data_IF_775510128287
#
_entry.id   IF_775510128287
#
_cell.length_a   1.000
_cell.length_b   1.000
_cell.length_c   1.000
_cell.angle_alpha   90.00
_cell.angle_beta   90.00
_cell.angle_gamma   90.00
#
_symmetry.space_group_name_H-M   'P 1'
#
loop_
_entity.id
_entity.type
_entity.pdbx_description
1 polymer ?
#
# COMPACT_ATOMS: atom_id res chain seq x y z
N UNK A 1 -10.19 41.01 -63.80
CA UNK A 1 -9.31 41.49 -63.06
C UNK A 1 -9.65 41.70 -61.69
N UNK A 2 -9.34 40.72 -60.56
CA UNK A 2 -9.83 40.45 -59.29
C UNK A 2 -8.28 40.31 -58.32
N UNK A 3 -7.76 40.94 -57.41
CA UNK A 3 -6.62 41.48 -56.77
C UNK A 3 -7.00 40.08 -55.81
N UNK A 4 -6.26 39.39 -55.69
CA UNK A 4 -6.30 38.11 -54.43
C UNK A 4 -4.89 38.94 -53.42
N UNK A 5 -5.23 39.74 -52.42
CA UNK A 5 -4.62 40.19 -51.40
C UNK A 5 -4.01 38.64 -50.68
N UNK A 6 -2.79 38.78 -50.40
CA UNK A 6 -1.96 37.49 -49.84
C UNK A 6 -2.59 37.42 -48.23
N UNK A 7 -3.06 36.48 -47.94
CA UNK A 7 -2.87 35.75 -46.85
C UNK A 7 -2.20 34.58 -46.19
N UNK A 8 -0.48 34.62 -46.39
CA UNK A 8 0.19 33.76 -45.48
C UNK A 8 0.15 33.56 -44.38
N UNK A 9 -0.45 32.67 -43.54
CA UNK A 9 -0.44 32.36 -42.13
C UNK A 9 0.92 32.26 -41.53
N UNK A 10 0.89 32.45 -40.53
CA UNK A 10 2.70 32.36 -39.57
C UNK A 10 3.16 30.87 -39.51
N UNK A 11 2.56 29.91 -39.98
CA UNK A 11 2.53 28.35 -40.24
C UNK A 11 3.63 28.46 -40.84
N UNK A 12 4.25 28.72 -42.43
CA UNK A 12 5.48 28.81 -42.79
C UNK A 12 6.53 28.97 -42.28
N UNK A 13 7.02 29.69 -41.92
CA UNK A 13 7.81 30.45 -40.30
C UNK A 13 8.14 29.26 -39.63
N UNK A 14 7.47 28.67 -39.19
CA UNK A 14 7.53 27.87 -38.55
C UNK A 14 8.55 26.58 -38.23
N UNK A 15 8.36 26.47 -39.74
CA UNK A 15 8.73 24.71 -40.80
C UNK A 15 10.13 24.84 -40.64
N UNK A 16 10.70 26.48 -41.33
CA UNK A 16 12.09 26.79 -41.39
C UNK A 16 12.96 26.90 -39.46
N UNK A 17 12.40 27.41 -39.34
CA UNK A 17 13.10 27.31 -37.77
C UNK A 17 13.49 26.08 -36.78
N UNK A 18 13.44 24.73 -38.05
CA UNK A 18 13.59 23.43 -37.02
C UNK A 18 14.92 23.25 -38.09
N UNK A 19 15.99 23.63 -39.17
CA UNK A 19 17.50 23.81 -39.43
C UNK A 19 18.39 24.75 -38.81
N UNK A 20 18.02 25.75 -38.25
CA UNK A 20 18.73 26.77 -37.59
C UNK A 20 19.20 26.87 -36.10
N UNK A 21 20.47 26.60 -35.20
CA UNK A 21 20.28 26.52 -34.10
C UNK A 21 20.20 27.83 -33.32
N UNK A 22 19.72 28.60 -33.52
CA UNK A 22 19.40 30.30 -33.38
C UNK A 22 18.44 30.95 -33.74
N UNK A 23 17.99 31.01 -32.16
CA UNK A 23 16.35 31.43 -32.16
C UNK A 23 16.61 33.22 -32.49
N UNK A 24 15.65 33.85 -33.49
CA UNK A 24 16.11 35.37 -33.69
C UNK A 24 15.49 36.28 -32.38
N UNK A 25 16.87 37.20 -32.20
CA UNK A 25 16.48 37.98 -30.88
C UNK A 25 15.28 38.49 -30.67
N UNK A 26 14.41 38.98 -31.65
CA UNK A 26 13.89 39.35 -31.62
C UNK A 26 12.05 38.51 -30.62
N UNK A 27 12.03 37.61 -31.18
CA UNK A 27 11.02 36.13 -30.44
C UNK A 27 11.74 35.83 -29.09
N UNK A 28 12.59 36.71 -28.73
CA UNK A 28 13.28 36.17 -27.48
C UNK A 28 12.27 36.46 -26.31
N UNK A 29 11.29 37.93 -26.19
CA UNK A 29 10.62 38.20 -24.73
C UNK A 29 9.23 37.32 -25.28
N UNK A 30 8.38 36.85 -26.09
CA UNK A 30 7.49 36.09 -26.20
C UNK A 30 7.35 34.79 -25.70
N UNK A 31 8.89 34.18 -25.21
CA UNK A 31 9.50 32.62 -25.33
C UNK A 31 10.09 32.80 -23.60
N UNK A 32 9.85 34.23 -22.88
CA UNK A 32 10.04 33.92 -21.75
C UNK A 32 8.95 33.06 -21.07
N UNK A 33 9.11 31.66 -21.19
CA UNK A 33 8.57 30.70 -19.84
C UNK A 33 8.08 31.65 -18.73
N UNK A 34 6.74 31.81 -18.69
CA UNK A 34 6.57 32.64 -17.60
C UNK A 34 7.06 31.76 -16.03
N UNK A 35 7.98 32.25 -15.67
CA UNK A 35 8.16 32.19 -14.84
C UNK A 35 7.11 32.40 -13.54
N UNK A 36 6.89 31.51 -13.16
CA UNK A 36 5.37 31.11 -12.51
C UNK A 36 5.70 31.81 -11.13
N UNK A 37 5.57 33.37 -10.90
CA UNK A 37 5.74 33.26 -9.56
C UNK A 37 4.90 32.78 -8.61
N UNK A 38 5.43 31.70 -7.89
CA UNK A 38 5.23 31.14 -6.72
C UNK A 38 4.83 32.22 -5.48
N UNK A 39 3.35 31.94 -5.80
CA UNK A 39 2.63 32.80 -4.24
C UNK A 39 3.11 32.62 -3.09
N UNK A 40 4.50 31.25 -2.91
CA UNK A 40 5.18 30.70 -1.68
C UNK A 40 6.60 30.95 -2.05
N UNK A 41 7.50 31.46 -1.18
CA UNK A 41 8.63 31.11 -1.41
C UNK A 41 9.08 29.82 -0.98
N UNK A 42 8.92 29.15 -0.30
CA UNK A 42 8.90 27.73 0.10
C UNK A 42 9.04 26.67 -1.30
N UNK A 43 10.13 25.95 -0.68
CA UNK A 43 10.96 25.01 -1.98
C UNK A 43 9.36 24.03 -2.36
N UNK A 44 9.18 24.06 -3.11
CA UNK A 44 8.09 22.51 -3.43
C UNK A 44 9.01 21.04 -2.57
N UNK A 45 7.90 20.92 -1.27
CA UNK A 45 8.00 19.75 -0.52
C UNK A 45 7.92 18.36 -0.89
N UNK A 46 9.44 18.20 -1.05
CA UNK A 46 9.10 16.57 -1.39
C UNK A 46 8.22 15.70 -0.13
N UNK A 47 8.13 14.54 -0.39
CA UNK A 47 7.33 13.43 0.82
C UNK A 47 8.57 13.11 1.63
N UNK A 48 9.12 13.52 2.66
CA UNK A 48 9.97 13.21 3.67
C UNK A 48 10.11 11.37 4.02
N UNK A 49 8.47 10.75 3.91
CA UNK A 49 8.94 9.50 4.32
C UNK A 49 9.56 8.59 3.17
N UNK A 50 8.80 9.05 1.49
CA UNK A 50 9.09 8.67 0.61
C UNK A 50 10.15 8.73 0.33
N UNK A 51 11.40 10.01 0.63
CA UNK A 51 12.34 9.91 0.64
C UNK A 51 13.41 9.48 1.22
N UNK A 52 13.23 8.87 2.00
CA UNK A 52 13.87 7.91 3.54
C UNK A 52 14.21 6.68 2.59
N UNK A 53 15.50 6.51 2.60
CA UNK A 53 15.91 5.45 2.19
C UNK A 53 15.43 4.03 2.86
N UNK A 54 15.46 2.87 2.31
CA UNK A 54 15.09 1.14 3.04
C UNK A 54 16.06 0.56 2.88
N UNK A 55 16.68 0.16 4.12
CA UNK A 55 17.83 -0.67 4.66
C UNK A 55 17.36 -2.19 4.65
N UNK A 56 18.14 -2.58 3.62
CA UNK A 56 17.56 -4.07 3.28
C UNK A 56 18.50 -4.75 4.28
N UNK A 57 17.73 -5.89 5.16
CA UNK A 57 18.93 -6.87 5.84
C UNK A 57 19.51 -8.12 4.66
N UNK A 58 20.64 -8.71 5.51
CA UNK A 58 21.27 -9.48 4.49
C UNK A 58 20.89 -10.73 4.23
N UNK A 59 19.27 -10.97 4.50
CA UNK A 59 19.04 -12.35 4.71
C UNK A 59 17.73 -12.27 3.56
N UNK A 60 17.81 -10.85 3.41
CA UNK A 60 16.19 -10.54 1.86
C UNK A 60 17.18 -10.31 0.25
N UNK A 61 16.80 -10.67 -0.29
CA UNK A 61 17.12 -10.95 -2.15
C UNK A 61 15.77 -9.97 -2.56
N UNK A 62 16.41 -8.86 -3.48
CA UNK A 62 14.88 -8.03 -4.12
C UNK A 62 15.21 -8.62 -5.40
N UNK A 63 14.11 -8.67 -6.57
CA UNK A 63 13.85 -8.70 -7.85
C UNK A 63 12.74 -8.19 -8.72
N UNK A 64 13.68 -7.53 -9.32
CA UNK A 64 12.67 -6.51 -10.31
C UNK A 64 12.36 -7.05 -11.63
N UNK A 65 11.14 -7.06 -12.00
CA UNK A 65 10.85 -7.89 -13.49
C UNK A 65 9.43 -6.91 -14.17
N UNK A 66 9.04 -6.35 -15.31
CA UNK A 66 8.81 -4.97 -16.16
C UNK A 66 7.57 -6.54 -16.06
N UNK A 67 5.93 -5.82 -16.23
CA UNK A 67 5.08 -6.93 -16.55
C UNK A 67 4.91 -6.43 -17.95
N UNK A 68 4.26 -7.60 -18.67
CA UNK A 68 4.23 -7.66 -20.41
C UNK A 68 2.45 -5.96 -20.13
N UNK A 69 2.80 -5.15 -21.20
CA UNK A 69 1.57 -4.21 -21.59
C UNK A 69 1.13 -4.99 -21.65
N UNK A 70 -0.38 -5.19 -21.05
CA UNK A 70 -1.71 -5.34 -21.85
C UNK A 70 -2.02 -4.77 -23.16
N UNK A 71 -2.70 -5.00 -24.31
CA UNK A 71 -3.43 -4.74 -25.08
C UNK A 71 -4.35 -4.05 -25.35
N UNK A 72 -5.14 -4.77 -23.94
CA UNK A 72 -6.74 -4.17 -23.34
C UNK A 72 -6.27 -2.49 -23.31
N UNK A 73 -7.12 -1.71 -23.57
CA UNK A 73 -7.39 0.08 -23.22
C UNK A 73 -8.27 -0.10 -21.54
N UNK A 74 -7.27 -0.57 -20.84
CA UNK A 74 -7.63 0.88 -19.62
C UNK A 74 -7.19 1.61 -19.35
N UNK A 75 -8.66 2.08 -18.98
CA UNK A 75 -8.06 3.76 -18.36
C UNK A 75 -7.52 4.13 -17.19
N UNK A 76 -6.69 2.39 -16.21
CA UNK A 76 -6.65 2.99 -14.76
C UNK A 76 -5.00 3.37 -15.28
N UNK A 77 -4.73 4.69 -14.70
CA UNK A 77 -3.39 5.56 -14.62
C UNK A 77 -2.76 4.51 -13.67
N UNK A 78 -3.04 3.77 -12.84
CA UNK A 78 -2.40 3.15 -11.75
C UNK A 78 -2.18 2.05 -11.99
N UNK A 79 -2.40 1.20 -13.29
CA UNK A 79 -1.94 -0.03 -13.72
C UNK A 79 -0.46 -0.38 -13.61
N UNK A 80 0.03 -1.43 -13.31
CA UNK A 80 1.11 -1.78 -12.25
C UNK A 80 1.93 -2.10 -13.73
N UNK A 81 3.46 -1.81 -13.82
CA UNK A 81 4.23 -1.46 -14.92
C UNK A 81 5.46 -2.27 -14.29
N UNK A 82 6.29 -2.87 -13.21
CA UNK A 82 6.84 -2.80 -12.44
C UNK A 82 6.50 -3.82 -11.66
N UNK A 83 7.02 -5.14 -11.25
CA UNK A 83 6.78 -5.56 -10.16
C UNK A 83 8.16 -6.23 -9.59
N UNK A 84 8.23 -5.59 -8.03
CA UNK A 84 9.32 -5.93 -7.01
C UNK A 84 8.76 -7.27 -6.26
N UNK A 85 9.65 -7.84 -6.65
CA UNK A 85 9.19 -9.33 -5.99
C UNK A 85 10.33 -9.35 -4.68
N UNK A 86 10.44 -9.64 -3.71
CA UNK A 86 10.79 -9.47 -2.07
C UNK A 86 10.52 -11.01 -1.44
N UNK A 87 11.98 -11.61 -1.51
CA UNK A 87 12.55 -13.04 -0.68
C UNK A 87 13.24 -12.90 0.21
N UNK A 88 12.93 -13.62 0.88
CA UNK A 88 13.89 -14.04 2.19
C UNK A 88 13.20 -15.13 3.32
N UNK A 89 13.80 -15.14 4.66
CA UNK A 89 13.64 -16.73 5.24
C UNK A 89 12.23 -16.72 5.24
N UNK A 90 10.98 -16.09 6.05
CA UNK A 90 9.97 -16.59 6.17
C UNK A 90 9.03 -16.34 4.70
N UNK A 91 9.23 -16.01 3.68
CA UNK A 91 8.68 -16.51 2.32
C UNK A 91 9.13 -15.60 1.49
N UNK A 92 8.23 -15.19 0.49
CA UNK A 92 8.32 -14.52 -1.17
C UNK A 92 7.01 -13.18 -0.92
N UNK A 93 6.94 -12.17 -1.36
CA UNK A 93 6.06 -11.64 -2.01
C UNK A 93 6.39 -10.67 -2.97
N UNK A 94 5.40 -10.34 -3.46
CA UNK A 94 5.29 -9.61 -4.92
C UNK A 94 4.73 -8.44 -4.50
N UNK A 95 5.31 -6.78 -4.59
CA UNK A 95 4.45 -5.66 -4.84
C UNK A 95 4.56 -5.03 -6.49
N UNK A 96 3.53 -4.80 -6.31
CA UNK A 96 3.02 -4.00 -7.67
C UNK A 96 3.37 -2.45 -7.71
N UNK A 97 4.21 -2.52 -8.72
CA UNK A 97 4.73 -0.61 -9.43
C UNK A 97 3.97 -0.22 -10.21
N UNK A 98 3.68 0.97 -9.77
CA UNK A 98 2.79 1.83 -10.98
C UNK A 98 3.98 2.15 -11.55
N UNK A 99 3.62 3.03 -13.19
CA UNK A 99 4.45 3.48 -14.44
C UNK A 99 5.35 4.72 -13.69
N UNK A 100 4.62 5.14 -13.10
CA UNK A 100 5.69 6.78 -12.06
C UNK A 100 6.34 6.59 -11.35
N UNK A 101 6.27 5.35 -10.69
CA UNK A 101 7.47 4.92 -9.76
C UNK A 101 8.52 4.05 -10.17
N UNK A 102 9.79 4.98 -9.43
CA UNK A 102 11.15 4.34 -9.54
C UNK A 102 11.45 3.48 -8.58
N UNK A 103 11.96 2.69 -8.56
CA UNK A 103 12.87 1.84 -6.88
C UNK A 103 14.05 1.63 -7.77
N UNK A 104 15.31 2.56 -7.30
CA UNK A 104 16.43 2.34 -7.21
C UNK A 104 16.83 1.47 -5.98
N UNK A 105 17.82 0.30 -6.47
CA UNK A 105 18.25 -0.64 -5.46
C UNK A 105 20.04 0.19 -5.59
N UNK A 106 20.46 0.52 -4.64
CA UNK A 106 21.62 0.65 -4.75
C UNK A 106 22.10 -0.80 -3.86
N UNK A 107 22.98 -1.54 -3.95
CA UNK A 107 24.22 -3.10 -4.20
C UNK A 107 24.91 -2.75 -2.90
N UNK A 108 25.82 -1.76 -3.30
CA UNK A 108 26.95 -1.44 -2.39
C UNK A 108 26.75 -0.88 -0.83
N UNK A 109 25.72 -0.25 -0.94
CA UNK A 109 24.89 0.43 0.65
C UNK A 109 23.46 -0.42 1.20
N UNK A 110 23.04 -1.44 0.92
CA UNK A 110 21.82 -1.82 0.29
C UNK A 110 20.77 -1.53 1.21
N UNK A 111 20.66 -0.61 0.39
CA UNK A 111 19.57 0.58 0.26
C UNK A 111 18.86 0.19 -0.89
N UNK A 112 17.60 0.91 -0.76
CA UNK A 112 16.34 1.02 -2.00
C UNK A 112 15.85 2.40 -2.00
N UNK A 113 15.84 2.96 -2.50
CA UNK A 113 15.14 4.44 -2.93
C UNK A 113 14.14 4.37 -3.22
N UNK A 114 12.74 5.09 -3.54
CA UNK A 114 12.05 5.00 -3.76
C UNK A 114 11.49 6.77 -4.71
N UNK A 115 11.61 6.65 -6.10
CA UNK A 115 11.56 7.98 -6.43
C UNK A 115 10.21 8.33 -7.12
N UNK A 116 9.38 9.30 -7.78
CA UNK A 116 8.61 9.79 -8.45
C UNK A 116 9.04 10.38 -9.63
N UNK A 117 8.11 10.23 -10.96
CA UNK A 117 8.58 10.91 -12.13
C UNK A 117 8.31 12.36 -12.01
N UNK A 118 7.10 12.77 -11.47
CA UNK A 118 6.88 14.39 -11.38
C UNK A 118 6.29 14.43 -9.31
N UNK A 119 6.93 15.11 -8.84
CA UNK A 119 6.63 15.48 -7.75
C UNK A 119 5.74 16.64 -7.98
N UNK A 120 5.59 17.68 -8.80
CA UNK A 120 4.42 18.15 -8.85
C UNK A 120 2.90 17.53 -8.63
N UNK A 121 2.94 16.35 -9.49
CA UNK A 121 1.06 15.70 -9.33
C UNK A 121 1.08 15.29 -8.15
N UNK A 122 -0.25 15.69 -7.35
CA UNK A 122 -0.55 15.23 -5.77
C UNK A 122 -0.82 14.00 -6.01
N UNK A 123 -0.61 12.95 -7.15
CA UNK A 123 -1.33 11.81 -7.02
C UNK A 123 -0.31 11.26 -7.08
N UNK A 124 0.61 11.06 -7.64
CA UNK A 124 2.13 10.87 -7.99
C UNK A 124 2.85 10.84 -6.33
N UNK A 125 3.00 11.77 -5.91
CA UNK A 125 3.37 12.49 -4.18
C UNK A 125 2.97 11.60 -3.29
N UNK A 126 1.33 11.73 -3.50
CA UNK A 126 0.93 10.88 -2.16
C UNK A 126 1.32 9.24 -2.41
N UNK A 127 1.37 8.61 -3.90
CA UNK A 127 1.83 7.43 -3.93
C UNK A 127 3.36 7.02 -3.46
N UNK A 128 4.05 8.20 -3.71
CA UNK A 128 5.26 7.89 -3.48
C UNK A 128 4.90 7.28 -1.59
N UNK A 129 4.73 8.36 -0.85
CA UNK A 129 4.77 7.79 0.35
C UNK A 129 4.26 6.42 0.71
N UNK A 130 2.79 5.91 0.06
CA UNK A 130 2.26 5.09 0.64
C UNK A 130 3.05 3.38 -0.15
N UNK A 131 3.80 3.80 -1.23
CA UNK A 131 4.52 2.69 -1.79
C UNK A 131 5.54 2.44 -1.47
N UNK A 132 6.26 3.20 -0.33
CA UNK A 132 7.23 3.08 0.55
C UNK A 132 7.21 2.45 1.29
N UNK A 133 6.19 2.69 2.54
CA UNK A 133 5.67 2.06 3.09
C UNK A 133 5.40 0.49 3.09
N UNK A 134 4.80 -0.03 2.25
CA UNK A 134 4.58 -0.95 1.48
C UNK A 134 5.61 -1.88 1.28
N UNK A 135 6.37 -1.05 1.04
CA UNK A 135 7.95 -2.04 0.24
C UNK A 135 8.29 -2.13 1.56
N UNK A 136 8.54 -1.41 2.52
CA UNK A 136 8.85 -1.70 3.80
C UNK A 136 8.64 -2.39 4.83
N UNK A 137 6.97 -2.68 4.98
CA UNK A 137 5.98 -3.27 5.22
C UNK A 137 6.38 -5.15 4.48
N UNK A 138 6.87 -5.79 3.74
CA UNK A 138 7.14 -6.53 2.75
C UNK A 138 8.81 -6.95 3.01
N UNK A 139 9.29 -6.03 3.13
CA UNK A 139 11.00 -6.30 3.28
C UNK A 139 10.77 -6.79 5.08
N UNK A 140 10.43 -6.01 5.92
CA UNK A 140 10.06 -6.67 7.38
C UNK A 140 9.27 -7.64 7.49
N UNK A 141 8.58 -7.59 6.98
CA UNK A 141 7.13 -9.13 6.50
C UNK A 141 7.93 -10.66 6.38
N UNK A 142 8.68 -10.49 5.20
CA UNK A 142 9.51 -11.56 4.76
C UNK A 142 10.78 -12.10 5.66
N UNK A 143 11.64 -10.56 6.47
CA UNK A 143 13.09 -11.01 7.24
C UNK A 143 12.06 -11.50 8.65
N UNK A 144 11.21 -10.62 9.20
CA UNK A 144 10.71 -11.21 10.69
C UNK A 144 9.22 -11.99 10.95
N UNK A 145 8.61 -11.11 10.27
CA UNK A 145 6.87 -11.82 10.28
C UNK A 145 6.52 -10.73 11.04
N UNK A 146 4.99 -10.66 10.57
CA UNK A 146 4.01 -9.86 11.03
C UNK A 146 3.12 -10.72 12.10
N UNK A 147 3.32 -10.12 13.38
CA UNK A 147 2.20 -10.72 14.34
C UNK A 147 0.91 -9.23 14.76
N UNK A 148 -0.28 -10.10 14.80
CA UNK A 148 -1.23 -9.72 15.58
C UNK A 148 -1.27 -10.33 16.33
N UNK A 149 -2.26 -9.65 18.08
CA UNK A 149 -2.40 -10.45 18.82
C UNK A 149 -4.05 -10.07 18.89
N UNK A 150 -4.91 -10.58 19.14
CA UNK A 150 -6.50 -10.59 19.37
C UNK A 150 -6.41 -11.23 21.38
N UNK A 151 -7.03 -9.86 22.05
CA UNK A 151 -7.39 -10.36 23.33
C UNK A 151 -8.88 -10.43 23.14
N UNK A 152 -9.67 -11.18 23.84
CA UNK A 152 -11.19 -11.65 24.32
C UNK A 152 -11.50 -11.55 25.49
N UNK A 153 -12.16 -10.07 25.85
CA UNK A 153 -12.66 -10.27 27.30
C UNK A 153 -14.19 -10.29 27.23
N UNK A 154 -14.61 -10.69 28.11
CA UNK A 154 -15.71 -11.61 28.20
C UNK A 154 -16.11 -12.94 29.25
N UNK A 155 -17.16 -13.02 29.73
CA UNK A 155 -17.29 -14.58 30.67
C UNK A 155 -17.75 -15.73 29.39
N UNK A 156 -17.37 -16.76 29.24
CA UNK A 156 -17.24 -17.49 28.28
C UNK A 156 -16.78 -17.16 26.80
N UNK A 157 -15.81 -15.97 26.74
CA UNK A 157 -15.28 -15.76 25.61
C UNK A 157 -14.15 -16.92 25.23
N UNK A 158 -14.25 -17.10 24.50
CA UNK A 158 -13.40 -18.51 23.82
C UNK A 158 -12.91 -18.48 22.49
N UNK A 159 -11.74 -18.63 22.08
CA UNK A 159 -11.13 -19.08 20.39
C UNK A 159 -10.53 -20.49 20.49
N UNK A 160 -10.98 -21.18 19.87
CA UNK A 160 -10.28 -22.82 19.40
C UNK A 160 -9.83 -22.43 17.89
N UNK A 161 -8.59 -23.32 17.37
CA UNK A 161 -8.22 -23.85 15.99
C UNK A 161 -8.72 -24.74 15.74
N UNK A 162 -9.81 -25.20 14.67
CA UNK A 162 -10.17 -26.48 14.23
C UNK A 162 -9.59 -26.81 12.87
N UNK A 163 -9.28 -27.69 12.22
CA UNK A 163 -9.06 -28.36 11.10
C UNK A 163 -9.97 -28.67 10.08
N UNK A 164 -11.45 -28.17 10.47
CA UNK A 164 -12.85 -28.35 9.56
C UNK A 164 -13.81 -27.49 10.38
N UNK A 165 -14.49 -27.02 9.19
CA UNK A 165 -14.98 -25.88 9.90
C UNK A 165 -16.56 -26.79 9.33
N UNK A 166 -17.90 -26.23 9.96
CA UNK A 166 -19.36 -26.94 9.54
C UNK A 166 -19.87 -25.30 8.81
N UNK A 167 -20.09 -24.10 9.22
CA UNK A 167 -20.79 -23.23 8.53
C UNK A 167 -20.00 -23.24 7.36
N UNK A 168 -18.73 -23.45 7.07
CA UNK A 168 -18.28 -22.26 5.78
C UNK A 168 -17.12 -23.39 5.18
N UNK A 169 -16.63 -23.79 3.84
CA UNK A 169 -16.38 -24.10 3.26
C UNK A 169 -15.05 -24.10 2.77
N UNK A 170 -13.82 -25.12 2.71
CA UNK A 170 -12.34 -24.78 2.74
C UNK A 170 -12.08 -24.11 1.17
N UNK A 171 -11.24 -22.70 1.18
CA UNK A 171 -10.70 -22.82 0.35
C UNK A 171 -9.91 -22.89 -0.92
N UNK A 172 -9.08 -23.98 0.28
CA UNK A 172 -7.77 -24.42 -0.08
C UNK A 172 -7.49 -25.35 0.72
N UNK A 173 -6.81 -26.78 0.23
CA UNK A 173 -6.93 -27.30 1.06
C UNK A 173 -5.90 -27.34 2.30
N UNK A 174 -6.06 -28.56 3.87
CA UNK A 174 -5.58 -28.08 5.13
C UNK A 174 -6.05 -26.43 5.26
N UNK A 175 -6.80 -25.84 5.22
CA UNK A 175 -7.28 -24.66 5.41
C UNK A 175 -7.33 -24.50 6.99
N UNK A 176 -6.88 -24.02 7.68
CA UNK A 176 -7.48 -23.94 9.14
C UNK A 176 -8.67 -22.77 9.87
N UNK A 177 -9.15 -23.19 10.73
CA UNK A 177 -10.53 -22.20 10.95
C UNK A 177 -9.94 -21.66 12.26
N UNK A 178 -10.56 -20.57 12.51
CA UNK A 178 -10.95 -20.24 14.05
C UNK A 178 -12.50 -20.19 14.49
N UNK A 179 -12.43 -20.72 15.03
CA UNK A 179 -13.58 -21.24 16.01
C UNK A 179 -14.23 -20.12 17.20
N UNK A 180 -14.72 -19.80 17.11
CA UNK A 180 -15.33 -18.38 18.35
C UNK A 180 -16.42 -18.47 19.26
N UNK A 181 -16.58 -18.94 20.48
CA UNK A 181 -17.48 -18.95 21.29
C UNK A 181 -17.64 -17.67 21.95
N UNK A 182 -18.34 -16.86 21.23
CA UNK A 182 -18.81 -15.05 21.47
C UNK A 182 -20.25 -14.97 22.57
N UNK A 183 -20.42 -15.81 23.07
CA UNK A 183 -22.19 -15.94 23.42
C UNK A 183 -23.43 -15.45 22.02
N UNK A 184 -22.82 -16.28 21.03
CA UNK A 184 -23.26 -16.33 20.13
C UNK A 184 -24.50 -18.04 20.21
N UNK A 185 -25.91 -18.72 19.50
CA UNK A 185 -25.79 -19.48 19.76
C UNK A 185 -25.57 -20.86 19.13
N UNK A 186 -24.32 -20.47 17.65
CA UNK A 186 -23.97 -21.60 17.52
C UNK A 186 -22.07 -20.95 17.44
N UNK A 187 -20.86 -21.50 17.30
CA UNK A 187 -19.57 -20.96 16.89
C UNK A 187 -19.77 -20.39 15.62
N UNK A 188 -18.70 -19.48 15.51
CA UNK A 188 -18.41 -18.37 14.91
C UNK A 188 -16.92 -19.24 14.09
N UNK A 189 -17.13 -20.08 12.95
CA UNK A 189 -15.90 -20.02 12.37
C UNK A 189 -15.75 -19.07 11.36
N UNK A 190 -14.28 -18.99 11.02
CA UNK A 190 -13.75 -18.14 10.17
C UNK A 190 -12.48 -19.14 9.44
N UNK A 191 -12.52 -18.60 7.98
CA UNK A 191 -11.72 -19.63 7.41
C UNK A 191 -10.40 -18.75 7.43
N UNK A 192 -8.80 -19.04 7.98
CA UNK A 192 -7.64 -18.09 7.89
C UNK A 192 -7.05 -18.43 6.36
N UNK A 193 -6.93 -17.16 5.96
CA UNK A 193 -6.66 -16.66 4.75
C UNK A 193 -5.33 -17.62 4.22
N UNK A 194 -4.80 -17.80 3.17
CA UNK A 194 -3.41 -18.09 2.91
C UNK A 194 -2.19 -17.23 3.24
N UNK A 195 -1.57 -17.94 4.05
CA UNK A 195 0.26 -17.12 4.19
C UNK A 195 -0.21 -16.23 5.68
N UNK A 196 -1.48 -16.31 5.98
CA UNK A 196 -1.56 -16.53 7.75
C UNK A 196 -1.47 -17.89 8.42
N UNK A 197 -0.70 -17.67 9.51
CA UNK A 197 -0.96 -18.56 10.53
C UNK A 197 -1.73 -18.00 12.32
N UNK A 198 -2.52 -18.91 11.98
CA UNK A 198 -3.43 -18.76 13.84
C UNK A 198 -2.85 -19.43 14.83
N UNK A 199 -2.73 -18.79 15.75
CA UNK A 199 -2.47 -20.21 16.98
C UNK A 199 -2.85 -19.53 17.92
N UNK A 200 -3.63 -20.32 19.32
CA UNK A 200 -4.14 -20.10 20.27
C UNK A 200 -3.62 -20.55 21.39
N UNK A 201 -2.46 -19.49 21.81
CA UNK A 201 -1.55 -20.06 23.01
C UNK A 201 -2.53 -19.84 24.76
N UNK A 202 -3.85 -18.97 24.48
CA UNK A 202 -4.87 -18.86 25.55
C UNK A 202 -6.09 -19.14 25.03
N UNK A 203 -7.15 -19.43 25.41
CA UNK A 203 -8.09 -19.50 25.52
C UNK A 203 -9.28 -18.35 24.94
N UNK A 204 -8.56 -17.35 25.60
CA UNK A 204 -8.91 -15.70 25.48
C UNK A 204 -7.55 -14.62 24.80
N UNK A 205 -6.54 -15.49 24.07
CA UNK A 205 -5.95 -14.91 22.95
C UNK A 205 -5.95 -15.58 21.80
N UNK A 206 -5.58 -15.20 20.83
CA UNK A 206 -5.32 -15.78 19.57
C UNK A 206 -4.15 -14.75 19.11
N UNK A 207 -2.63 -15.38 18.64
CA UNK A 207 -1.57 -14.63 17.95
C UNK A 207 -1.61 -15.15 16.37
N UNK A 208 -1.84 -13.99 16.07
CA UNK A 208 -1.74 -14.16 14.32
C UNK A 208 -0.35 -14.07 13.65
N UNK A 209 0.15 -14.97 13.03
CA UNK A 209 1.68 -14.55 12.65
C UNK A 209 1.24 -14.69 10.91
N UNK A 210 1.74 -13.69 10.11
CA UNK A 210 1.96 -13.81 8.62
C UNK A 210 3.29 -12.92 7.98
N UNK A 211 3.26 -13.30 6.61
CA UNK A 211 4.44 -12.27 6.09
C UNK A 211 3.83 -10.73 5.39
N UNK A 212 2.26 -11.30 4.73
CA UNK A 212 1.79 -9.93 4.41
C UNK A 212 0.79 -8.99 5.47
N UNK A 213 1.27 -7.89 5.73
CA UNK A 213 0.73 -6.94 6.71
C UNK A 213 -1.14 -6.54 6.33
N UNK A 214 -0.77 -7.09 5.23
CA UNK A 214 -2.13 -6.54 4.62
C UNK A 214 -3.68 -7.39 4.98
N UNK A 215 -3.08 -8.68 4.54
CA UNK A 215 -4.00 -9.94 4.70
C UNK A 215 -4.10 -10.32 5.94
N UNK A 216 -3.26 -10.06 7.07
CA UNK A 216 -2.79 -10.32 8.44
C UNK A 216 -3.82 -9.22 9.19
N UNK A 217 -3.55 -8.15 9.20
CA UNK A 217 -4.44 -6.90 9.43
C UNK A 217 -6.01 -7.17 9.29
N UNK A 218 -6.30 -7.24 8.04
CA UNK A 218 -7.59 -7.48 7.45
C UNK A 218 -8.46 -8.59 8.02
N UNK A 219 -7.47 -9.55 8.22
CA UNK A 219 -8.21 -10.85 8.98
C UNK A 219 -8.58 -10.51 10.34
N UNK A 220 -7.60 -10.36 11.06
CA UNK A 220 -7.68 -9.61 12.56
C UNK A 220 -8.97 -8.79 12.79
N UNK A 221 -8.92 -7.63 11.89
CA UNK A 221 -10.32 -6.70 11.79
C UNK A 221 -11.76 -7.68 11.59
N UNK A 222 -11.50 -8.57 10.70
CA UNK A 222 -12.99 -9.22 10.36
C UNK A 222 -13.15 -10.52 11.60
N UNK A 223 -12.09 -10.88 12.33
CA UNK A 223 -12.41 -11.61 13.75
C UNK A 223 -12.90 -10.33 14.49
N UNK A 224 -12.49 -9.25 14.53
CA UNK A 224 -13.38 -8.17 15.47
C UNK A 224 -14.41 -7.51 15.05
N UNK A 225 -15.02 -7.82 13.77
CA UNK A 225 -16.04 -7.19 13.16
C UNK A 225 -17.30 -7.91 14.17
N UNK A 226 -17.27 -9.45 14.62
CA UNK A 226 -18.22 -10.09 15.42
C UNK A 226 -18.72 -9.67 16.56
N UNK A 227 -17.82 -9.51 17.40
CA UNK A 227 -17.99 -8.57 18.91
C UNK A 227 -16.53 -7.33 18.74
N UNK A 228 -17.55 -5.98 18.62
CA UNK A 228 -16.75 -5.33 19.03
C UNK A 228 -16.51 -4.54 20.20
N UNK A 229 -15.27 -3.92 21.04
CA UNK A 229 -15.32 -3.78 22.38
C UNK A 229 -16.65 -2.91 22.10
N UNK A 230 -17.21 -3.15 23.56
CA UNK A 230 -18.58 -1.92 24.03
C UNK A 230 -17.72 -0.99 24.98
N UNK A 231 -18.13 0.21 25.09
CA UNK A 231 -17.84 1.23 26.04
C UNK A 231 -18.19 1.16 27.46
N UNK A 232 -18.89 0.35 28.18
CA UNK A 232 -19.40 -0.07 29.42
C UNK A 232 -18.56 -1.25 30.10
N UNK A 233 -18.43 -2.26 29.90
CA UNK A 233 -17.74 -3.71 30.36
C UNK A 233 -16.25 -3.77 29.54
N UNK A 234 -16.20 -3.20 28.66
CA UNK A 234 -15.31 -3.32 27.67
C UNK A 234 -15.29 -4.45 27.15
N UNK A 235 -16.08 -5.51 27.42
CA UNK A 235 -16.05 -6.83 26.77
C UNK A 235 -16.29 -6.60 25.11
N UNK A 236 -15.77 -7.82 24.45
CA UNK A 236 -15.32 -7.84 23.47
C UNK A 236 -14.33 -8.24 22.47
N UNK A 237 -13.61 -7.98 21.38
CA UNK A 237 -12.33 -8.60 21.15
C UNK A 237 -11.44 -7.18 20.61
N UNK A 238 -10.24 -7.02 21.21
CA UNK A 238 -9.74 -6.11 20.85
C UNK A 238 -7.92 -6.45 19.76
N UNK A 239 -7.73 -5.71 19.48
CA UNK A 239 -6.55 -6.48 18.47
C UNK A 239 -5.12 -5.39 19.31
N UNK A 240 -4.39 -6.34 19.11
CA UNK A 240 -2.98 -5.69 19.43
C UNK A 240 -3.12 -4.93 20.97
N UNK A 241 -2.65 -3.53 21.24
CA UNK A 241 -2.78 -2.67 22.62
C UNK A 241 -3.61 -1.69 22.11
N UNK A 242 -4.92 -2.21 21.54
CA UNK A 242 -6.05 -1.71 21.30
C UNK A 242 -6.68 -1.33 23.06
N UNK A 243 -7.51 -0.22 23.21
CA UNK A 243 -8.30 -0.04 24.38
C UNK A 243 -9.34 0.81 24.64
N UNK A 244 -10.40 0.72 25.05
CA UNK A 244 -11.51 1.40 24.90
C UNK A 244 -12.05 2.57 26.21
N UNK A 245 -12.57 3.36 26.09
CA UNK A 245 -12.74 4.52 27.39
C UNK A 245 -14.28 3.70 27.62
N UNK A 246 -14.03 3.13 28.90
CA UNK A 246 -14.94 3.17 29.84
C UNK A 246 -16.09 4.46 30.25
N UNK A 247 -17.88 4.36 30.20
CA UNK A 247 -18.33 4.92 30.50
C UNK A 247 -18.79 4.72 31.92
N UNK A 248 -19.10 5.69 32.95
CA UNK A 248 -19.80 5.39 34.24
C UNK A 248 -21.04 4.92 33.79
N UNK A 249 -21.74 3.73 34.60
CA UNK A 249 -22.81 3.41 34.77
C UNK A 249 -23.91 4.86 35.52
N UNK A 250 -24.70 5.46 34.88
CA UNK A 250 -25.62 6.25 35.49
C UNK A 250 -26.20 5.78 36.94
N UNK A 251 -25.60 5.56 37.96
CA UNK A 251 -26.13 5.02 39.25
C UNK A 251 -27.33 6.39 39.45
N UNK A 252 -28.72 5.12 39.22
CA UNK A 252 -30.14 6.36 40.04
C UNK A 252 -30.46 6.02 41.16
#
# INVERSE_FOLDING_TARGET
MACTGFRHPLRCLLHEAQFTHEIPGFLAPAIQKGARRSFSTSQPRSSRVGMAPISIPPDVSLRFYGLPKSQARSRNVDAPTSVMEVTGPQGQLSVNLPPYLFANYDEADRKVSITVGDPEIKHQRAMWGTMRAHVQNSIAGVSEGHICILRLVGVGYRATIEDTAITKKAEYEGQKFVSLKLGYAHPVELPVPKGVKATVPQPTRILLEGVDKHALTQFAADIRAWRKPEPYKGKGIFVNDETIKLKAKKIK
#
